data_IF_669620611075
#
_entry.id   IF_669620611075
#
_cell.length_a   1.000
_cell.length_b   1.000
_cell.length_c   1.000
_cell.angle_alpha   90.00
_cell.angle_beta   90.00
_cell.angle_gamma   90.00
#
_symmetry.space_group_name_H-M   'P 1'
#
loop_
_entity.id
_entity.type
_entity.pdbx_description
1 polymer ?
#
# COMPACT_ATOMS: atom_id res chain seq x y z
N UNK A 1 26.20 23.72 53.95
CA UNK A 1 26.24 24.45 52.69
C UNK A 1 24.86 24.13 52.59
N UNK A 2 23.68 24.78 52.79
CA UNK A 2 22.68 25.02 52.09
C UNK A 2 22.21 25.44 50.41
N UNK A 3 22.54 24.35 49.35
CA UNK A 3 22.11 24.79 48.30
C UNK A 3 20.83 25.36 48.27
N UNK A 4 20.73 26.72 48.14
CA UNK A 4 18.97 27.58 47.25
C UNK A 4 18.69 26.99 46.62
N UNK A 5 17.71 25.94 46.20
CA UNK A 5 16.76 25.28 45.18
C UNK A 5 16.22 27.06 44.65
N UNK A 6 16.23 27.85 43.85
CA UNK A 6 15.20 28.47 42.58
C UNK A 6 14.43 27.59 42.42
N UNK A 7 13.20 28.06 43.14
CA UNK A 7 11.64 27.72 42.24
C UNK A 7 11.42 28.34 41.12
N UNK A 8 10.71 27.51 39.94
CA UNK A 8 10.35 27.98 38.58
C UNK A 8 9.49 29.24 39.25
N UNK A 9 9.27 30.11 38.34
CA UNK A 9 8.39 31.62 38.82
C UNK A 9 7.20 30.57 37.41
N UNK A 10 6.23 31.14 38.08
CA UNK A 10 4.72 30.68 37.92
C UNK A 10 4.24 31.51 36.17
N UNK A 11 5.27 32.76 36.26
CA UNK A 11 5.07 33.46 34.65
C UNK A 11 5.84 32.08 33.82
N UNK A 12 7.08 31.73 34.42
CA UNK A 12 8.21 31.18 33.22
C UNK A 12 7.37 29.78 32.29
N UNK A 13 6.73 29.64 33.81
CA UNK A 13 5.92 28.29 33.24
C UNK A 13 5.04 28.79 32.30
N UNK A 14 4.21 29.50 32.54
CA UNK A 14 2.81 30.07 31.49
C UNK A 14 3.32 30.30 30.49
N UNK A 15 4.32 31.08 30.17
CA UNK A 15 4.97 31.48 29.06
C UNK A 15 5.74 30.01 27.89
N UNK A 16 6.45 28.92 29.27
CA UNK A 16 6.31 27.85 28.30
C UNK A 16 5.64 27.04 27.89
N UNK A 17 4.03 27.12 28.56
CA UNK A 17 3.00 26.37 28.16
C UNK A 17 2.48 27.07 26.85
N UNK A 18 2.27 28.11 26.83
CA UNK A 18 1.56 28.79 25.77
C UNK A 18 2.71 28.56 23.97
N UNK A 19 3.48 29.03 24.16
CA UNK A 19 4.60 28.43 23.21
C UNK A 19 4.06 26.86 22.79
N UNK A 20 4.63 25.65 23.95
CA UNK A 20 4.32 24.50 23.29
C UNK A 20 2.83 24.48 22.78
N UNK A 21 1.77 25.13 23.71
CA UNK A 21 0.52 25.35 22.75
C UNK A 21 0.07 25.29 21.05
N UNK A 22 1.08 26.29 21.09
CA UNK A 22 1.31 27.27 19.77
C UNK A 22 1.80 26.21 18.82
N UNK A 23 3.03 25.93 19.06
CA UNK A 23 3.65 24.98 17.98
C UNK A 23 3.26 23.67 17.84
N UNK A 24 2.21 22.98 18.80
CA UNK A 24 1.38 21.86 19.23
C UNK A 24 0.36 21.85 18.11
N UNK A 25 -0.31 23.06 17.90
CA UNK A 25 -1.47 23.70 16.99
C UNK A 25 -1.10 23.62 15.20
N UNK A 26 0.29 24.36 15.45
CA UNK A 26 1.01 24.28 13.74
C UNK A 26 1.12 22.96 13.54
N UNK A 27 2.26 22.15 13.90
CA UNK A 27 2.42 20.83 14.36
C UNK A 27 1.34 19.61 13.67
N UNK A 28 0.34 19.85 14.06
CA UNK A 28 -0.69 19.01 14.03
C UNK A 28 -0.98 19.05 12.69
N UNK A 29 -1.05 19.93 12.15
CA UNK A 29 -1.65 20.28 10.91
C UNK A 29 -1.19 20.17 9.35
N UNK A 30 0.63 20.57 9.79
CA UNK A 30 1.63 19.99 8.72
C UNK A 30 1.86 18.27 8.72
N UNK A 31 1.62 17.78 9.84
CA UNK A 31 1.66 16.22 10.40
C UNK A 31 0.86 15.45 9.41
N UNK A 32 -0.84 15.73 9.51
CA UNK A 32 -1.55 15.30 8.89
C UNK A 32 -1.52 15.32 7.27
N UNK A 33 -0.89 16.81 6.90
CA UNK A 33 -0.38 16.84 5.37
C UNK A 33 0.74 16.08 5.04
N UNK A 34 1.77 15.63 5.71
CA UNK A 34 2.79 14.55 5.56
C UNK A 34 2.34 13.35 5.02
N UNK A 35 1.57 12.88 6.39
CA UNK A 35 1.47 11.17 6.31
C UNK A 35 -0.14 10.96 5.49
N UNK A 36 -0.87 12.21 5.17
CA UNK A 36 -1.50 11.43 3.83
C UNK A 36 -0.88 11.38 2.17
N UNK A 37 -0.18 11.97 2.38
CA UNK A 37 0.99 12.45 1.14
C UNK A 37 1.79 11.12 1.01
N UNK A 38 2.46 10.89 2.34
CA UNK A 38 2.91 9.67 2.20
C UNK A 38 2.01 8.31 1.66
N UNK A 39 0.89 7.94 2.36
CA UNK A 39 0.18 7.05 2.38
C UNK A 39 -0.36 6.74 0.63
N UNK A 40 -0.54 8.81 0.04
CA UNK A 40 -0.64 8.02 -1.21
C UNK A 40 0.64 7.53 -1.96
N UNK A 41 1.61 8.49 -2.03
CA UNK A 41 3.19 8.02 -2.70
C UNK A 41 3.02 6.41 -2.66
N UNK A 42 2.77 5.89 -1.12
CA UNK A 42 3.21 4.28 -1.25
C UNK A 42 2.06 3.88 -1.71
N UNK A 43 0.80 4.01 -1.86
CA UNK A 43 -0.06 3.38 -2.71
C UNK A 43 -0.22 3.30 -3.81
N UNK A 44 0.88 4.35 -4.84
CA UNK A 44 1.05 4.01 -5.88
C UNK A 44 2.40 3.81 -6.37
N UNK A 45 2.98 3.66 -5.34
CA UNK A 45 4.24 2.90 -5.48
C UNK A 45 3.90 1.26 -5.06
N UNK A 46 3.32 1.37 -4.39
CA UNK A 46 2.62 -0.16 -4.39
C UNK A 46 1.66 -0.44 -5.47
N UNK A 47 0.96 0.17 -6.04
CA UNK A 47 0.12 -0.54 -7.48
C UNK A 47 1.52 -0.89 -8.48
N UNK A 48 1.99 0.22 -8.61
CA UNK A 48 3.51 -0.01 -9.78
C UNK A 48 4.29 -0.95 -9.26
N UNK A 49 4.57 -1.75 -8.14
CA UNK A 49 5.48 -2.38 -8.10
C UNK A 49 4.47 -3.81 -7.99
N UNK A 50 3.54 -3.96 -7.79
CA UNK A 50 2.50 -5.62 -7.92
C UNK A 50 2.68 -5.48 -9.89
N UNK A 51 2.01 -4.44 -10.24
CA UNK A 51 2.26 -4.24 -11.98
C UNK A 51 3.65 -4.61 -12.39
N UNK A 52 4.65 -4.25 -11.94
CA UNK A 52 5.72 -4.68 -12.82
C UNK A 52 6.65 -6.04 -12.80
N UNK A 53 6.10 -6.39 -11.25
CA UNK A 53 6.05 -7.38 -10.86
C UNK A 53 5.67 -9.17 -11.85
N UNK A 54 4.48 -8.45 -12.30
CA UNK A 54 3.97 -9.19 -13.34
C UNK A 54 3.75 -9.33 -14.42
N UNK A 55 4.10 -8.13 -14.95
CA UNK A 55 4.82 -7.71 -16.71
C UNK A 55 6.44 -8.33 -16.37
N UNK A 56 7.11 -8.39 -15.41
CA UNK A 56 8.14 -9.06 -15.52
C UNK A 56 8.33 -10.90 -15.49
N UNK A 57 6.72 -11.13 -14.80
CA UNK A 57 7.28 -12.81 -15.01
C UNK A 57 5.91 -13.14 -16.82
N UNK A 58 5.26 -12.02 -17.31
CA UNK A 58 4.71 -12.51 -18.56
C UNK A 58 6.20 -12.16 -19.20
N UNK A 59 6.81 -11.22 -18.95
CA UNK A 59 7.78 -11.39 -20.74
C UNK A 59 8.73 -12.40 -20.53
N UNK A 60 9.25 -13.09 -18.93
CA UNK A 60 10.40 -14.06 -18.53
C UNK A 60 9.75 -15.30 -19.35
N UNK A 61 8.36 -15.36 -19.02
CA UNK A 61 7.76 -17.08 -19.86
C UNK A 61 7.70 -16.35 -21.40
N UNK A 62 7.31 -15.14 -22.26
CA UNK A 62 7.49 -15.47 -23.05
C UNK A 62 8.32 -15.45 -24.19
N UNK A 63 9.66 -14.57 -23.53
CA UNK A 63 11.07 -14.63 -23.94
C UNK A 63 11.54 -16.24 -23.81
N UNK A 64 11.12 -17.00 -22.91
CA UNK A 64 11.55 -18.69 -22.46
C UNK A 64 12.68 -18.04 -21.75
N UNK A 65 12.91 -17.44 -21.04
CA UNK A 65 13.81 -16.95 -19.75
C UNK A 65 13.84 -18.21 -19.14
N UNK A 66 12.41 -18.18 -18.56
CA UNK A 66 12.02 -18.93 -17.38
C UNK A 66 11.31 -20.06 -17.79
N UNK A 67 11.16 -21.37 -17.31
CA UNK A 67 10.01 -22.26 -17.02
C UNK A 67 9.24 -22.26 -16.02
N UNK A 68 9.41 -21.66 -14.90
CA UNK A 68 8.63 -21.63 -13.84
C UNK A 68 8.91 -20.10 -12.99
N UNK A 69 8.28 -19.42 -11.88
CA UNK A 69 8.32 -18.89 -10.77
C UNK A 69 8.00 -19.87 -9.63
N UNK A 70 8.74 -19.03 -8.34
CA UNK A 70 8.66 -19.69 -6.88
C UNK A 70 8.27 -18.35 -6.33
N UNK A 71 6.72 -18.37 -6.07
CA UNK A 71 5.65 -17.60 -5.11
C UNK A 71 6.19 -18.15 -3.83
N UNK A 72 6.15 -16.83 -2.69
CA UNK A 72 5.61 -17.48 -1.58
C UNK A 72 4.13 -17.62 -1.09
N UNK A 73 3.97 -18.60 -0.41
CA UNK A 73 2.41 -19.24 0.02
C UNK A 73 1.79 -19.45 1.25
N UNK A 74 3.29 -19.04 2.03
CA UNK A 74 3.45 -18.90 3.61
C UNK A 74 4.66 -18.16 3.90
N UNK A 75 4.79 -18.37 5.06
CA UNK A 75 6.23 -18.19 5.56
C UNK A 75 7.48 -18.82 5.58
N UNK A 76 6.83 -20.43 5.24
CA UNK A 76 7.74 -21.53 5.11
C UNK A 76 7.35 -22.26 3.98
N UNK A 77 6.40 -21.70 3.50
CA UNK A 77 6.13 -22.40 1.36
C UNK A 77 5.96 -21.93 0.95
N UNK A 78 6.71 -22.31 -0.81
CA UNK A 78 6.15 -22.01 -1.81
C UNK A 78 5.49 -22.27 -2.67
N UNK A 79 4.40 -21.35 -3.54
CA UNK A 79 4.25 -22.46 -4.87
C UNK A 79 4.94 -22.17 -6.23
N UNK A 80 4.50 -23.08 -6.79
CA UNK A 80 5.12 -22.83 -8.27
C UNK A 80 4.46 -22.53 -9.37
N UNK A 81 4.11 -21.18 -9.73
CA UNK A 81 3.52 -21.04 -11.03
C UNK A 81 4.15 -21.14 -12.39
N UNK A 82 3.61 -22.07 -13.34
CA UNK A 82 4.09 -22.39 -14.37
C UNK A 82 4.31 -21.44 -15.95
N UNK A 83 4.80 -21.55 -16.44
CA UNK A 83 4.47 -20.97 -18.02
C UNK A 83 3.90 -22.22 -19.00
N UNK A 84 3.12 -21.10 -19.72
CA UNK A 84 2.59 -19.98 -19.73
C UNK A 84 2.00 -19.53 -18.82
N UNK A 85 1.78 -18.19 -18.26
CA UNK A 85 0.76 -17.77 -17.02
C UNK A 85 -0.57 -17.67 -17.75
N UNK A 86 -1.37 -18.06 -16.58
CA UNK A 86 -2.88 -17.84 -17.09
C UNK A 86 -3.74 -16.83 -15.84
N UNK A 87 -3.90 -15.57 -16.30
CA UNK A 87 -4.05 -14.79 -15.46
C UNK A 87 -5.60 -15.05 -14.12
N UNK A 88 -6.02 -15.88 -14.02
CA UNK A 88 -7.17 -15.69 -13.34
C UNK A 88 -6.80 -17.22 -12.23
N UNK A 89 -5.85 -18.08 -12.86
CA UNK A 89 -5.09 -18.92 -11.89
C UNK A 89 -4.00 -18.40 -11.09
N UNK A 90 -3.75 -17.16 -11.29
CA UNK A 90 -2.16 -16.78 -10.80
C UNK A 90 -2.56 -15.39 -9.57
N UNK A 91 -4.21 -14.61 -9.62
CA UNK A 91 -4.33 -13.70 -8.59
C UNK A 91 -3.92 -14.33 -7.63
N UNK A 92 -4.38 -15.75 -7.11
CA UNK A 92 -4.42 -16.05 -5.48
C UNK A 92 -2.72 -16.31 -5.26
N UNK A 93 -1.98 -16.87 -6.02
CA UNK A 93 -0.80 -16.64 -5.75
C UNK A 93 0.36 -15.28 -5.97
N UNK A 94 -0.21 -14.42 -6.28
CA UNK A 94 0.14 -13.14 -5.99
C UNK A 94 -0.03 -12.25 -4.63
N UNK A 95 -1.49 -12.68 -4.64
CA UNK A 95 -2.09 -12.18 -3.11
C UNK A 95 -1.50 -12.50 -1.95
N UNK A 96 -0.86 -13.85 -1.95
CA UNK A 96 -0.37 -14.25 -1.26
C UNK A 96 1.26 -14.32 -0.82
N UNK A 97 1.66 -13.77 -2.33
CA UNK A 97 2.97 -13.55 -2.62
C UNK A 97 3.59 -12.22 -1.95
N UNK A 98 2.56 -10.94 -1.87
CA UNK A 98 3.10 -9.60 -1.72
C UNK A 98 2.70 -9.78 0.07
N UNK A 99 1.86 -10.56 0.20
CA UNK A 99 1.25 -10.72 1.56
C UNK A 99 2.60 -11.30 2.71
N UNK A 100 2.97 -12.38 2.36
CA UNK A 100 4.58 -12.80 2.79
C UNK A 100 5.96 -12.18 2.67
N UNK A 101 5.74 -11.59 1.37
CA UNK A 101 6.72 -10.66 1.24
C UNK A 101 6.84 -9.08 1.91
N UNK A 102 5.69 -8.97 2.56
CA UNK A 102 5.59 -8.08 3.85
C UNK A 102 5.07 -6.70 3.50
N UNK A 103 4.40 -7.04 2.29
CA UNK A 103 4.07 -5.43 2.13
C UNK A 103 2.54 -5.23 2.14
N UNK A 104 2.37 -4.13 2.91
CA UNK A 104 1.22 -3.48 3.47
C UNK A 104 0.22 -2.23 3.00
N UNK A 105 -0.65 -2.65 3.23
CA UNK A 105 -1.81 -1.67 2.88
C UNK A 105 -1.62 -0.23 3.24
N UNK A 106 -0.75 1.05 2.97
CA UNK A 106 -0.57 2.39 3.90
C UNK A 106 -1.61 2.68 4.11
N UNK A 107 -2.79 2.86 4.17
CA UNK A 107 -3.80 3.14 5.09
C UNK A 107 -4.58 2.19 5.90
N UNK A 108 -3.84 1.25 6.12
CA UNK A 108 -4.55 0.35 6.87
C UNK A 108 -6.21 0.01 6.68
N UNK A 109 -6.75 0.09 5.86
CA UNK A 109 -8.08 -0.19 5.70
C UNK A 109 -8.77 -2.01 5.56
N UNK A 110 -7.33 -2.46 5.03
CA UNK A 110 -7.23 -3.82 4.93
C UNK A 110 -5.97 -4.57 5.14
N UNK A 111 -5.60 -5.92 6.06
CA UNK A 111 -4.80 -6.76 6.49
C UNK A 111 -3.84 -6.91 5.47
N UNK A 112 -3.97 -6.88 4.02
CA UNK A 112 -3.09 -7.42 2.61
C UNK A 112 -3.23 -6.18 1.59
N UNK A 113 -2.31 -5.85 1.19
CA UNK A 113 -2.06 -4.95 -0.19
C UNK A 113 -2.60 -5.92 -0.86
N UNK A 114 -2.72 -6.67 -1.94
CA UNK A 114 -3.16 -7.36 -3.17
C UNK A 114 -4.24 -8.03 -2.16
N UNK A 115 -5.66 -8.02 -3.04
CA UNK A 115 -6.75 -8.69 -2.45
C UNK A 115 -7.07 -8.80 -3.65
N UNK A 116 -7.89 -10.25 -4.15
CA UNK A 116 -9.13 -10.31 -5.39
C UNK A 116 -10.19 -9.53 -5.32
N UNK A 117 -10.72 -8.46 -5.63
CA UNK A 117 -11.71 -8.17 -5.65
C UNK A 117 -12.22 -6.98 -4.72
N UNK A 118 -11.57 -6.64 -3.87
CA UNK A 118 -11.44 -5.71 -2.86
C UNK A 118 -12.02 -4.44 -3.49
N UNK A 119 -12.47 -3.92 -4.43
CA UNK A 119 -13.48 -2.54 -4.71
C UNK A 119 -14.88 -3.65 -5.36
N UNK A 120 -15.24 -4.56 -5.11
CA UNK A 120 -16.68 -5.11 -6.01
C UNK A 120 -17.65 -4.44 -5.27
N UNK A 121 -17.72 -3.94 -4.26
CA UNK A 121 -18.85 -2.92 -3.80
C UNK A 121 -18.75 -1.32 -3.89
N UNK A 122 -19.79 -0.60 -3.82
CA UNK A 122 -19.23 1.02 -3.92
C UNK A 122 -18.93 1.55 -2.63
N UNK A 123 -19.25 0.31 -1.48
CA UNK A 123 -18.78 0.82 -0.19
C UNK A 123 -17.55 0.39 -0.12
N UNK A 124 -16.87 -0.41 -0.56
CA UNK A 124 -15.68 -1.20 -0.57
C UNK A 124 -14.76 -0.30 -1.69
N UNK A 125 -15.39 0.90 -2.46
CA UNK A 125 -14.66 1.80 -3.21
C UNK A 125 -14.35 2.84 -2.47
N UNK A 126 -15.46 3.26 -1.32
CA UNK A 126 -15.13 4.46 -0.53
C UNK A 126 -14.06 4.00 0.65
N UNK A 127 -13.78 2.61 1.28
CA UNK A 127 -13.35 2.42 2.07
C UNK A 127 -12.14 1.61 2.23
N UNK A 128 -11.82 1.02 1.05
CA UNK A 128 -10.84 0.50 1.29
C UNK A 128 -9.81 0.83 0.18
N UNK A 129 -9.46 1.92 0.90
CA UNK A 129 -8.17 3.13 -0.28
C UNK A 129 -6.77 2.05 -0.16
N UNK A 130 -5.89 2.14 -1.12
CA UNK A 130 -4.34 1.46 -0.54
C UNK A 130 -4.73 -0.17 -0.89
N UNK A 131 -5.80 -0.62 -1.35
CA UNK A 131 -5.68 -2.26 -1.76
C UNK A 131 -5.41 -2.06 -3.02
N UNK A 132 -4.57 -2.93 -3.50
CA UNK A 132 -4.73 -3.53 -5.47
C UNK A 132 -5.37 -4.57 -5.78
N UNK A 133 -6.41 -4.05 -6.17
CA UNK A 133 -7.39 -5.40 -6.64
C UNK A 133 -6.88 -5.53 -8.02
N UNK A 134 -6.78 -6.95 -7.51
CA UNK A 134 -6.75 -7.76 -9.32
C UNK A 134 -7.90 -8.82 -9.41
N UNK A 135 -8.62 -8.12 -10.67
CA UNK A 135 -9.54 -8.93 -11.59
C UNK A 135 -8.32 -9.29 -12.65
N UNK A 136 -9.39 -10.68 -12.98
CA UNK A 136 -9.09 -11.17 -14.41
C UNK A 136 -10.01 -11.49 -15.63
N UNK A 137 -10.32 -10.31 -16.28
CA UNK A 137 -11.51 -10.10 -17.26
C UNK A 137 -11.69 -11.64 -18.37
N UNK A 138 -10.59 -12.17 -18.56
CA UNK A 138 -9.87 -13.25 -18.92
C UNK A 138 -8.94 -14.19 -18.70
N UNK A 139 -8.30 -15.43 -19.77
CA UNK A 139 -6.86 -15.88 -19.04
C UNK A 139 -6.08 -15.26 -19.70
N UNK A 140 -6.05 -14.31 -20.19
CA UNK A 140 -4.57 -13.52 -20.41
C UNK A 140 -4.40 -11.89 -20.15
N UNK A 141 -5.46 -11.51 -19.42
CA UNK A 141 -5.62 -10.17 -19.06
C UNK A 141 -5.47 -10.38 -17.44
N UNK A 142 -5.13 -9.81 -16.81
CA UNK A 142 -4.51 -9.01 -15.63
C UNK A 142 -4.77 -7.93 -15.49
N UNK A 143 -6.09 -7.06 -14.54
CA UNK A 143 -6.92 -6.22 -14.05
C UNK A 143 -6.28 -5.74 -13.15
N UNK A 144 -5.22 -4.55 -13.03
CA UNK A 144 -5.04 -3.92 -11.80
C UNK A 144 -5.54 -2.57 -11.51
N UNK A 145 -6.55 -2.50 -10.08
CA UNK A 145 -7.44 -1.35 -9.73
C UNK A 145 -6.53 -0.92 -8.40
N UNK A 146 -6.78 0.18 -8.03
CA UNK A 146 -6.17 0.69 -6.51
C UNK A 146 -6.74 1.81 -6.38
N UNK A 147 -7.86 2.46 -5.29
CA UNK A 147 -8.38 3.41 -5.13
C UNK A 147 -7.36 3.55 -3.46
N UNK A 148 -6.82 5.48 -4.33
CA UNK A 148 -6.60 6.52 -3.23
C UNK A 148 -7.13 7.68 -2.91
N UNK A 149 -6.51 8.75 -1.60
CA UNK A 149 -6.96 10.07 -1.77
C UNK A 149 -6.06 10.46 -2.32
N UNK A 150 -6.64 11.59 -2.62
CA UNK A 150 -6.22 12.57 -2.82
C UNK A 150 -5.74 14.04 -1.92
N UNK A 151 -4.96 15.14 -2.37
CA UNK A 151 -4.73 16.11 -1.29
C UNK A 151 -5.83 16.46 -0.51
N UNK A 152 -7.03 16.91 -1.34
CA UNK A 152 -8.54 17.30 -1.00
C UNK A 152 -9.17 16.50 -0.34
N UNK A 153 -8.83 14.72 0.12
CA UNK A 153 -9.60 13.43 0.35
C UNK A 153 -10.35 13.08 -0.31
N UNK A 154 -10.38 13.44 -1.69
CA UNK A 154 -11.49 12.95 -2.95
C UNK A 154 -10.69 11.13 -3.12
N UNK A 155 -11.58 10.43 -3.38
CA UNK A 155 -11.30 9.20 -4.26
C UNK A 155 -10.66 9.03 -5.65
N UNK A 156 -9.54 8.82 -5.93
CA UNK A 156 -9.17 8.73 -7.04
C UNK A 156 -9.11 7.20 -7.26
N UNK A 157 -8.88 6.96 -8.34
CA UNK A 157 -8.40 5.80 -8.79
C UNK A 157 -6.92 5.08 -10.10
N UNK A 158 -6.50 4.48 -9.80
CA UNK A 158 -5.45 3.69 -10.55
C UNK A 158 -5.65 2.58 -11.01
N UNK A 159 -5.63 2.86 -12.23
CA UNK A 159 -6.34 1.60 -12.92
C UNK A 159 -4.76 0.63 -14.31
N UNK A 160 -4.62 -0.50 -14.42
CA UNK A 160 -3.87 -0.96 -15.68
C UNK A 160 -4.09 -2.25 -15.93
N UNK A 161 -3.54 -2.36 -16.98
CA UNK A 161 -4.21 -3.98 -17.58
C UNK A 161 -2.60 -4.50 -17.96
N UNK A 162 -2.47 -5.69 -17.33
CA UNK A 162 -1.16 -6.62 -18.26
C UNK A 162 -1.81 -7.70 -18.69
N UNK A 163 -1.38 -8.02 -19.94
CA UNK A 163 -1.75 -8.63 -21.19
C UNK A 163 -0.72 -9.64 -21.23
N UNK A 164 -0.86 -11.33 -20.89
CA UNK A 164 -0.08 -12.39 -21.71
C UNK A 164 0.12 -12.40 -23.25
N UNK A 165 0.84 -12.44 -23.71
CA UNK A 165 1.02 -12.77 -25.02
C UNK A 165 1.28 -14.23 -25.72
#
# INVERSE_FOLDING_TARGET
YGMKQKGFSLIELLVVVAIIGILAAVGIVAYNGYTNAAKRNTTISNHNTVKKFYQLMVTSCAGGIVEKFELKRSSTAKEIVYCPLNAHANINSLEYHFMYEGFANAYGTTPRLVIKGCYETAWQKKNNHGCVSLTAPDDKTLKLTTYYLDQDKNSQSLTDTVTIE
#
